data_IF_767685519931
#
_entry.id   IF_767685519931
#
_cell.length_a   1.000
_cell.length_b   1.000
_cell.length_c   1.000
_cell.angle_alpha   90.00
_cell.angle_beta   90.00
_cell.angle_gamma   90.00
#
_symmetry.space_group_name_H-M   'P 1'
#
loop_
_entity.id
_entity.type
_entity.pdbx_description
1 polymer ?
#
# COMPACT_ATOMS: atom_id res chain seq x y z
N UNK A 1 35.81 38.62 21.59
CA UNK A 1 36.37 39.03 19.92
C UNK A 1 35.61 37.65 18.84
N UNK A 2 34.77 38.40 18.40
CA UNK A 2 33.77 38.13 17.09
C UNK A 2 33.06 36.75 16.97
N UNK A 3 31.64 36.62 17.52
CA UNK A 3 30.47 37.33 16.63
C UNK A 3 30.62 36.56 15.24
N UNK A 4 29.97 35.62 14.85
CA UNK A 4 29.42 35.56 13.37
C UNK A 4 28.11 34.44 13.47
N UNK A 5 27.19 35.36 13.67
CA UNK A 5 25.99 35.27 13.76
C UNK A 5 25.37 34.50 12.08
N UNK A 6 25.09 33.49 11.58
CA UNK A 6 24.32 33.18 10.53
C UNK A 6 23.07 32.36 10.91
N UNK A 7 22.00 32.65 10.54
CA UNK A 7 20.84 32.42 11.39
C UNK A 7 20.45 31.17 9.32
N UNK A 8 20.19 30.23 9.49
CA UNK A 8 19.73 29.14 8.79
C UNK A 8 18.51 28.93 9.58
N UNK A 9 17.40 29.42 8.06
CA UNK A 9 15.86 29.35 7.90
C UNK A 9 16.05 28.05 7.76
N UNK A 10 15.24 27.19 8.59
CA UNK A 10 14.86 25.78 8.45
C UNK A 10 13.25 25.82 7.39
N UNK A 11 14.24 25.28 5.73
CA UNK A 11 13.03 25.17 4.91
C UNK A 11 12.54 23.87 5.17
N UNK A 12 10.98 23.76 5.37
CA UNK A 12 9.80 22.54 6.11
C UNK A 12 9.60 22.91 4.46
N UNK A 13 10.33 21.09 4.00
CA UNK A 13 9.74 20.72 2.95
C UNK A 13 8.53 19.67 3.17
N UNK A 14 7.64 20.47 3.26
CA UNK A 14 5.94 19.65 3.48
C UNK A 14 5.49 19.72 1.50
N UNK A 15 6.16 18.06 1.02
CA UNK A 15 5.99 17.67 -0.17
C UNK A 15 4.33 17.34 -0.31
N UNK A 16 3.55 18.38 -0.70
CA UNK A 16 2.37 17.82 -0.62
C UNK A 16 2.17 16.82 -2.00
N UNK A 17 1.26 15.27 -1.82
CA UNK A 17 0.85 14.95 -2.65
C UNK A 17 0.74 15.62 -4.32
N UNK A 18 -0.47 17.24 -4.14
CA UNK A 18 -0.52 18.03 -4.98
C UNK A 18 1.06 18.72 -5.81
N UNK A 19 1.68 18.50 -5.45
CA UNK A 19 3.00 18.65 -6.18
C UNK A 19 3.65 17.65 -7.18
N UNK A 20 3.61 16.77 -6.92
CA UNK A 20 3.89 15.59 -7.50
C UNK A 20 3.41 15.32 -9.01
N UNK A 21 1.50 15.37 -9.00
CA UNK A 21 1.17 15.65 -10.32
C UNK A 21 1.63 17.24 -10.52
N UNK A 22 2.35 18.11 -10.28
CA UNK A 22 2.99 18.66 -11.37
C UNK A 22 4.11 19.05 -11.97
N UNK A 23 5.12 18.22 -11.47
CA UNK A 23 6.40 18.06 -11.95
C UNK A 23 6.56 17.20 -13.13
N UNK A 24 5.85 16.25 -13.66
CA UNK A 24 5.86 15.38 -15.01
C UNK A 24 5.74 15.79 -16.36
N UNK A 25 5.93 17.25 -16.20
CA UNK A 25 5.44 18.07 -17.05
C UNK A 25 6.98 18.33 -18.17
N UNK A 26 7.32 17.51 -18.62
CA UNK A 26 8.85 17.98 -19.38
C UNK A 26 9.20 16.83 -21.14
N UNK A 27 8.70 17.31 -21.64
CA UNK A 27 9.27 17.27 -23.17
C UNK A 27 9.51 15.92 -23.65
N UNK A 28 9.39 14.68 -24.57
CA UNK A 28 9.64 14.73 -26.39
C UNK A 28 8.96 14.75 -27.03
N UNK A 29 8.68 16.17 -28.14
CA UNK A 29 7.89 16.57 -29.05
C UNK A 29 8.83 15.33 -30.39
N UNK A 30 7.83 14.37 -31.03
CA UNK A 30 8.29 14.30 -32.11
C UNK A 30 7.44 13.16 -32.94
N UNK A 31 6.31 13.19 -33.53
CA UNK A 31 5.74 13.22 -34.86
C UNK A 31 4.28 12.68 -34.58
N UNK A 32 3.82 13.97 -35.38
CA UNK A 32 2.53 14.26 -36.22
C UNK A 32 1.11 13.10 -35.88
N UNK A 33 -0.10 13.67 -35.89
CA UNK A 33 -1.30 13.66 -36.14
C UNK A 33 -2.06 12.51 -35.62
N UNK A 34 -2.87 12.70 -34.35
CA UNK A 34 -4.34 12.54 -34.67
C UNK A 34 -4.58 12.27 -32.89
N UNK A 35 -4.58 13.46 -31.96
CA UNK A 35 -4.76 13.50 -30.89
C UNK A 35 -5.52 14.71 -30.49
N UNK A 36 -6.48 15.41 -31.38
CA UNK A 36 -7.02 16.75 -30.57
C UNK A 36 -8.08 16.60 -29.24
N UNK A 37 -8.21 15.28 -28.57
CA UNK A 37 -9.08 15.06 -27.73
C UNK A 37 -8.36 14.62 -26.14
N UNK A 38 -7.46 14.43 -26.18
CA UNK A 38 -6.30 14.53 -25.13
C UNK A 38 -5.88 15.62 -24.09
N UNK A 39 -5.87 16.76 -25.31
CA UNK A 39 -5.06 17.83 -24.41
C UNK A 39 -5.92 18.57 -23.49
N UNK A 40 -7.30 18.44 -23.50
CA UNK A 40 -8.00 19.28 -22.73
C UNK A 40 -8.35 18.96 -20.95
N UNK A 41 -8.00 17.16 -20.71
CA UNK A 41 -7.76 16.38 -19.32
C UNK A 41 -6.76 17.19 -18.30
N UNK A 42 -5.79 17.96 -18.80
CA UNK A 42 -4.91 17.91 -17.90
C UNK A 42 -4.94 19.23 -17.37
N UNK A 43 -5.84 20.40 -17.86
CA UNK A 43 -6.07 21.78 -17.12
C UNK A 43 -7.02 21.56 -16.01
N UNK A 44 -7.69 20.56 -15.77
CA UNK A 44 -8.67 21.11 -14.42
C UNK A 44 -8.47 20.48 -13.20
N UNK A 45 -7.32 20.56 -12.85
CA UNK A 45 -6.65 19.84 -11.41
C UNK A 45 -7.38 20.95 -10.04
N UNK A 46 -8.15 21.93 -10.73
CA UNK A 46 -8.62 22.98 -9.63
C UNK A 46 -10.26 22.78 -9.34
N UNK A 47 -11.08 22.01 -10.60
CA UNK A 47 -12.54 21.85 -10.19
C UNK A 47 -12.89 21.09 -9.35
N UNK A 48 -13.81 21.14 -8.84
CA UNK A 48 -14.42 19.96 -7.28
C UNK A 48 -14.42 18.94 -8.11
N UNK A 49 -14.57 17.51 -7.97
CA UNK A 49 -13.70 16.15 -8.27
C UNK A 49 -15.99 16.33 -8.67
N UNK A 50 -16.51 16.64 -10.14
CA UNK A 50 -17.77 16.35 -10.15
C UNK A 50 -18.36 15.19 -11.20
N UNK A 51 -19.26 14.84 -11.22
CA UNK A 51 -19.94 13.61 -11.67
C UNK A 51 -19.01 13.34 -13.21
N UNK A 52 -18.75 13.88 -13.71
CA UNK A 52 -18.11 13.79 -15.22
C UNK A 52 -17.03 12.68 -15.08
N UNK A 53 -16.17 13.43 -14.08
CA UNK A 53 -15.02 12.65 -14.08
C UNK A 53 -15.09 11.42 -13.40
N UNK A 54 -16.12 10.81 -12.39
CA UNK A 54 -16.28 9.76 -12.60
C UNK A 54 -17.15 9.13 -13.74
N UNK A 55 -17.81 9.63 -14.26
CA UNK A 55 -18.06 8.94 -15.43
C UNK A 55 -16.92 8.70 -16.35
N UNK A 56 -16.09 9.32 -16.62
CA UNK A 56 -14.87 9.33 -17.19
C UNK A 56 -14.29 7.69 -16.82
N UNK A 57 -13.98 7.70 -15.79
CA UNK A 57 -13.20 6.86 -14.68
C UNK A 57 -14.19 5.36 -14.99
N UNK A 58 -15.86 5.56 -14.97
CA UNK A 58 -16.55 4.60 -15.31
C UNK A 58 -16.32 3.98 -16.19
N UNK A 59 -16.32 4.58 -17.16
CA UNK A 59 -15.78 4.34 -18.66
C UNK A 59 -14.69 3.43 -18.64
N UNK A 60 -13.25 3.89 -17.82
CA UNK A 60 -12.49 2.73 -17.74
C UNK A 60 -12.28 1.66 -17.62
N UNK A 61 -13.24 0.51 -17.25
CA UNK A 61 -13.97 -0.54 -16.44
C UNK A 61 -14.82 -1.33 -17.88
N UNK A 62 -14.06 -2.26 -17.82
CA UNK A 62 -14.92 -3.23 -19.08
C UNK A 62 -15.99 -4.00 -19.05
N UNK A 63 -16.71 -3.81 -17.84
CA UNK A 63 -18.04 -4.79 -17.19
C UNK A 63 -18.91 -3.47 -17.75
N UNK A 64 -20.05 -4.24 -18.37
CA UNK A 64 -21.57 -3.56 -18.09
C UNK A 64 -22.29 -3.25 -16.90
N UNK A 65 -23.58 -2.09 -17.31
CA UNK A 65 -24.43 -2.25 -15.91
C UNK A 65 -25.45 -2.50 -15.72
N UNK A 66 -25.62 -4.26 -16.11
CA UNK A 66 -26.60 -4.86 -15.64
C UNK A 66 -26.55 -4.97 -14.21
N UNK A 67 -25.49 -5.10 -13.78
CA UNK A 67 -24.86 -5.24 -12.19
C UNK A 67 -24.11 -4.13 -11.81
N UNK A 68 -24.87 -3.19 -10.36
CA UNK A 68 -23.93 -2.06 -9.70
C UNK A 68 -22.76 -3.15 -8.92
N UNK A 69 -21.42 -2.85 -9.21
CA UNK A 69 -20.29 -3.59 -8.20
C UNK A 69 -20.51 -2.95 -6.70
N UNK A 70 -21.12 -3.27 -5.91
CA UNK A 70 -20.68 -3.48 -4.19
C UNK A 70 -19.93 -4.22 -3.69
N UNK A 71 -19.07 -4.99 -4.20
CA UNK A 71 -17.89 -5.57 -3.49
C UNK A 71 -16.62 -5.49 -3.89
N UNK A 72 -16.05 -4.51 -4.68
CA UNK A 72 -14.81 -3.75 -5.21
C UNK A 72 -13.59 -3.87 -4.28
N UNK A 73 -14.31 -3.98 -2.85
CA UNK A 73 -13.32 -4.07 -2.02
C UNK A 73 -12.67 -5.68 -1.57
N UNK A 74 -13.46 -6.62 -2.15
CA UNK A 74 -12.73 -8.13 -2.43
C UNK A 74 -12.00 -8.23 -3.56
N UNK A 75 -12.70 -7.96 -4.89
CA UNK A 75 -12.08 -8.36 -5.79
C UNK A 75 -12.53 -6.95 -6.87
N UNK A 76 -11.83 -6.25 -7.17
CA UNK A 76 -11.87 -5.13 -8.21
C UNK A 76 -11.69 -5.44 -9.37
N UNK A 77 -12.59 -5.92 -10.54
CA UNK A 77 -12.40 -5.57 -12.04
C UNK A 77 -10.95 -4.61 -12.63
N UNK A 78 -10.37 -5.12 -12.94
CA UNK A 78 -9.05 -4.52 -13.87
C UNK A 78 -10.01 -3.46 -14.45
N UNK A 79 -8.90 -2.09 -14.74
CA UNK A 79 -9.25 -1.30 -16.30
C UNK A 79 -8.73 -2.29 -17.76
N UNK A 80 -9.37 -1.76 -18.26
CA UNK A 80 -9.75 -2.34 -19.80
C UNK A 80 -8.12 -2.13 -20.46
N UNK A 81 -7.46 -0.92 -19.98
CA UNK A 81 -6.07 -1.34 -20.69
C UNK A 81 -5.10 -1.98 -19.67
N UNK A 82 -5.58 -2.31 -18.31
CA UNK A 82 -4.89 -3.07 -18.02
C UNK A 82 -4.76 -4.80 -17.99
N UNK A 83 -6.50 -4.94 -18.29
CA UNK A 83 -6.11 -6.08 -18.90
C UNK A 83 -5.68 -6.83 -20.43
N UNK A 84 -5.86 -5.77 -21.72
CA UNK A 84 -5.39 -5.49 -22.71
C UNK A 84 -3.51 -5.64 -22.52
N UNK A 85 -3.33 -4.98 -21.78
CA UNK A 85 -1.66 -4.45 -21.52
C UNK A 85 -1.61 -6.50 -21.03
N UNK A 86 -2.19 -6.73 -20.20
CA UNK A 86 -1.09 -8.12 -19.48
C UNK A 86 -1.79 -9.17 -20.66
N UNK A 87 -3.17 -9.24 -21.53
CA UNK A 87 -3.08 -10.08 -22.80
C UNK A 87 -2.39 -10.02 -23.60
N UNK A 88 -1.66 -9.09 -24.36
CA UNK A 88 -1.01 -9.09 -24.83
C UNK A 88 0.61 -8.85 -24.45
N UNK A 89 1.19 -9.14 -23.04
CA UNK A 89 2.18 -9.55 -22.31
C UNK A 89 2.43 -11.02 -21.98
N UNK A 90 0.91 -11.49 -22.04
CA UNK A 90 0.81 -13.41 -22.10
C UNK A 90 1.51 -14.16 -23.06
N UNK A 91 0.28 -13.35 -24.64
CA UNK A 91 0.42 -13.95 -25.66
C UNK A 91 2.09 -13.30 -26.33
N UNK A 92 2.71 -12.39 -26.01
CA UNK A 92 4.15 -12.48 -26.63
C UNK A 92 4.73 -13.25 -25.87
N UNK A 93 4.85 -13.86 -24.35
CA UNK A 93 5.52 -15.08 -23.92
C UNK A 93 5.37 -16.26 -25.06
N UNK A 94 4.03 -16.83 -25.05
CA UNK A 94 3.49 -17.80 -25.58
C UNK A 94 3.80 -18.24 -26.99
N UNK A 95 4.03 -16.77 -28.05
CA UNK A 95 4.66 -16.94 -29.11
C UNK A 95 5.41 -17.42 -29.58
N UNK A 96 6.74 -16.95 -28.29
CA UNK A 96 8.15 -17.06 -28.75
C UNK A 96 8.62 -17.60 -27.38
N UNK A 97 9.02 -18.54 -27.43
CA UNK A 97 9.43 -19.33 -25.95
C UNK A 97 11.37 -19.25 -26.10
N UNK A 98 11.61 -19.15 -27.12
CA UNK A 98 13.10 -19.19 -27.13
C UNK A 98 14.29 -17.81 -27.19
N UNK A 99 13.25 -16.86 -26.72
CA UNK A 99 13.39 -15.55 -26.43
C UNK A 99 14.17 -15.41 -24.92
N UNK A 100 14.92 -14.31 -24.74
CA UNK A 100 15.58 -14.46 -23.33
C UNK A 100 14.08 -13.64 -22.57
N UNK A 101 13.50 -14.18 -22.19
CA UNK A 101 12.15 -13.08 -21.36
C UNK A 101 12.26 -12.66 -20.29
N UNK A 102 13.36 -13.21 -19.60
CA UNK A 102 13.71 -12.79 -18.40
C UNK A 102 14.55 -10.89 -18.55
N UNK A 103 15.27 -10.83 -19.20
CA UNK A 103 16.19 -9.99 -19.62
C UNK A 103 14.86 -8.65 -20.06
N UNK A 104 14.18 -8.99 -21.24
CA UNK A 104 13.06 -8.08 -21.63
C UNK A 104 11.74 -7.85 -20.55
N UNK A 105 11.48 -8.72 -19.18
CA UNK A 105 10.87 -8.19 -18.43
C UNK A 105 11.42 -7.54 -17.02
N UNK A 106 13.16 -7.72 -16.94
CA UNK A 106 13.25 -7.16 -16.09
C UNK A 106 13.34 -5.93 -15.75
N UNK A 107 13.17 -5.11 -17.18
CA UNK A 107 13.56 -3.67 -17.14
C UNK A 107 12.33 -2.61 -16.84
N UNK A 108 11.21 -3.65 -17.26
CA UNK A 108 9.56 -3.62 -17.29
C UNK A 108 9.03 -3.54 -15.67
N UNK A 109 9.58 -4.35 -15.05
CA UNK A 109 9.66 -5.05 -13.85
C UNK A 109 10.56 -3.42 -12.79
N UNK A 110 11.26 -3.26 -13.17
CA UNK A 110 11.95 -1.71 -12.47
C UNK A 110 11.49 -0.74 -12.57
N UNK A 111 11.21 -0.80 -14.28
CA UNK A 111 10.30 0.33 -13.94
C UNK A 111 9.04 0.57 -13.55
N UNK A 112 8.02 -0.45 -13.10
CA UNK A 112 6.70 -0.28 -12.44
C UNK A 112 7.55 -0.15 -11.13
N UNK A 113 8.60 -0.68 -10.46
CA UNK A 113 8.62 -0.38 -8.99
C UNK A 113 8.62 1.09 -8.98
N UNK A 114 9.71 1.36 -9.66
CA UNK A 114 9.52 3.45 -9.57
C UNK A 114 8.07 4.47 -9.80
N UNK A 115 7.24 3.38 -10.58
CA UNK A 115 6.11 4.27 -10.91
C UNK A 115 5.31 3.87 -9.71
N UNK A 116 5.48 2.88 -8.63
CA UNK A 116 4.68 2.45 -7.51
C UNK A 116 5.25 3.46 -6.97
N UNK A 117 6.54 3.35 -6.43
CA UNK A 117 7.61 3.72 -5.41
C UNK A 117 7.53 5.56 -5.29
N UNK A 118 7.03 6.21 -6.63
CA UNK A 118 6.65 7.81 -6.78
C UNK A 118 5.16 7.75 -6.45
N UNK A 119 4.51 7.10 -6.93
CA UNK A 119 2.71 7.03 -5.91
C UNK A 119 3.20 7.10 -4.59
N UNK A 120 3.44 6.31 -3.79
CA UNK A 120 4.21 5.70 -2.64
C UNK A 120 4.75 7.15 -1.56
N UNK A 121 5.18 8.08 -2.61
CA UNK A 121 6.59 9.45 -2.01
C UNK A 121 7.78 8.48 -1.63
N UNK A 122 8.14 7.10 -1.88
CA UNK A 122 9.26 6.51 -1.13
C UNK A 122 10.06 5.92 -2.42
N UNK A 123 11.68 5.50 -1.50
CA UNK A 123 12.30 4.75 -2.66
C UNK A 123 11.74 3.50 -3.72
N UNK A 124 12.16 3.33 -4.60
CA UNK A 124 11.90 1.88 -5.37
C UNK A 124 12.87 1.12 -4.73
N UNK A 125 13.68 1.17 -3.76
CA UNK A 125 14.42 -0.05 -3.24
C UNK A 125 13.84 -0.22 -1.43
N UNK A 126 13.01 0.38 -1.46
CA UNK A 126 11.44 0.28 -0.31
C UNK A 126 10.33 -0.83 -0.64
N UNK A 127 10.85 -0.74 -2.13
CA UNK A 127 9.17 -1.50 -2.67
C UNK A 127 9.60 -2.62 -3.19
N UNK A 128 8.88 -3.98 -2.48
CA UNK A 128 9.12 -5.39 -2.68
C UNK A 128 7.79 -5.50 -3.70
N UNK A 129 7.49 -6.12 -5.02
CA UNK A 129 6.62 -6.69 -6.07
C UNK A 129 6.24 -7.66 -5.65
N UNK A 130 4.88 -8.21 -5.19
CA UNK A 130 4.27 -9.60 -4.60
C UNK A 130 3.24 -9.90 -5.42
N UNK A 131 2.52 -11.19 -5.69
CA UNK A 131 1.75 -11.28 -6.51
C UNK A 131 -0.26 -11.15 -5.60
N UNK A 132 0.01 -10.43 -4.40
CA UNK A 132 -1.52 -10.75 -3.60
C UNK A 132 -0.79 -10.19 -2.04
N UNK A 133 -1.60 -9.73 -1.55
CA UNK A 133 -1.33 -9.34 -0.24
C UNK A 133 -1.04 -10.37 1.06
N UNK A 134 -1.73 -11.87 0.64
CA UNK A 134 -1.59 -13.13 1.27
C UNK A 134 -0.24 -13.20 1.75
N UNK A 135 0.50 -13.40 0.39
CA UNK A 135 2.34 -13.58 0.04
C UNK A 135 2.89 -12.41 0.51
N UNK A 136 2.64 -11.17 0.41
CA UNK A 136 3.03 -10.09 1.74
C UNK A 136 3.10 -10.35 2.95
N UNK A 137 2.16 -11.11 3.49
CA UNK A 137 2.03 -10.82 4.85
C UNK A 137 2.61 -12.43 5.54
N UNK A 138 2.90 -13.51 4.37
CA UNK A 138 3.85 -14.52 4.82
C UNK A 138 5.32 -14.06 4.50
N UNK A 139 5.63 -13.10 3.72
CA UNK A 139 7.28 -12.88 3.50
C UNK A 139 7.37 -12.22 5.11
N UNK A 140 6.67 -11.39 5.34
CA UNK A 140 6.83 -10.42 6.65
C UNK A 140 6.95 -11.12 7.84
N UNK A 141 5.96 -12.03 7.64
CA UNK A 141 5.73 -13.27 8.77
C UNK A 141 6.99 -14.49 8.90
N UNK A 142 7.37 -14.53 7.81
CA UNK A 142 8.93 -15.54 7.86
C UNK A 142 9.83 -14.80 7.99
N UNK A 143 10.02 -13.50 7.59
CA UNK A 143 11.28 -12.95 7.03
C UNK A 143 11.89 -12.35 8.78
N UNK A 144 11.09 -12.42 9.62
CA UNK A 144 11.41 -11.66 10.83
C UNK A 144 12.49 -12.44 11.83
N UNK A 145 13.59 -12.13 12.31
CA UNK A 145 14.10 -13.47 13.47
C UNK A 145 13.58 -13.01 14.80
N UNK A 146 12.91 -13.91 14.90
CA UNK A 146 12.37 -14.34 16.56
C UNK A 146 12.67 -15.55 16.85
N UNK A 147 12.67 -15.81 18.16
CA UNK A 147 13.54 -15.80 19.08
C UNK A 147 11.90 -16.95 20.05
N UNK A 148 12.34 -18.12 20.55
CA UNK A 148 11.31 -19.38 20.56
C UNK A 148 10.90 -17.93 22.72
N UNK A 149 9.37 -18.40 22.42
CA UNK A 149 9.65 -16.88 23.74
C UNK A 149 9.39 -15.51 23.40
N UNK A 150 9.38 -15.21 22.31
CA UNK A 150 8.89 -14.13 21.90
C UNK A 150 7.50 -13.86 21.64
N UNK A 151 6.99 -12.57 21.91
CA UNK A 151 5.26 -11.96 21.89
C UNK A 151 5.23 -11.29 20.20
N UNK A 152 4.12 -11.86 19.69
CA UNK A 152 3.47 -11.63 18.50
C UNK A 152 1.95 -10.74 19.11
N UNK A 153 1.61 -9.71 18.87
CA UNK A 153 0.62 -8.50 18.96
C UNK A 153 -0.17 -9.04 17.66
N UNK A 154 -1.17 -9.69 17.42
CA UNK A 154 -2.04 -9.47 16.49
C UNK A 154 -3.14 -9.08 16.63
N UNK A 155 -3.77 -8.11 15.65
CA UNK A 155 -5.47 -7.91 15.99
C UNK A 155 -6.33 -9.02 15.51
N UNK A 156 -7.40 -9.15 16.32
CA UNK A 156 -8.62 -10.22 16.27
C UNK A 156 -9.09 -10.00 15.12
N UNK A 157 -9.45 -8.57 14.60
CA UNK A 157 -9.94 -7.97 13.12
C UNK A 157 -8.97 -8.17 11.53
N UNK A 158 -7.80 -8.69 12.23
CA UNK A 158 -6.96 -8.56 10.97
C UNK A 158 -7.65 -9.71 10.08
N UNK A 159 -7.14 -9.76 8.55
CA UNK A 159 -7.70 -10.53 7.27
C UNK A 159 -6.92 -12.11 8.43
N UNK A 160 -7.79 -13.19 8.21
CA UNK A 160 -7.80 -14.42 8.72
C UNK A 160 -5.90 -15.14 7.85
N UNK A 161 -5.16 -14.39 6.69
CA UNK A 161 -3.86 -15.34 6.08
C UNK A 161 -2.92 -13.71 7.15
N UNK A 162 -3.58 -13.14 7.44
CA UNK A 162 -2.07 -12.97 8.54
C UNK A 162 -2.56 -13.50 9.70
N UNK A 163 -3.55 -13.79 10.33
CA UNK A 163 -3.39 -14.19 11.64
C UNK A 163 -2.88 -15.58 11.72
N UNK A 164 -3.65 -16.62 10.71
CA UNK A 164 -3.53 -17.76 10.84
C UNK A 164 -2.02 -18.26 11.05
N UNK A 165 -1.18 -17.03 9.74
CA UNK A 165 0.29 -17.40 9.46
C UNK A 165 0.87 -17.18 10.74
N UNK A 166 0.51 -16.16 11.69
CA UNK A 166 1.22 -16.08 13.14
C UNK A 166 1.17 -17.31 13.96
N UNK A 167 -0.44 -18.05 14.22
CA UNK A 167 -1.03 -19.12 14.41
C UNK A 167 0.00 -20.01 14.29
N UNK A 168 0.67 -20.49 13.39
CA UNK A 168 1.37 -21.72 12.39
C UNK A 168 2.44 -21.22 12.85
N UNK A 169 3.12 -20.47 12.62
CA UNK A 169 4.33 -19.62 12.87
C UNK A 169 4.61 -19.95 14.80
N UNK A 170 4.08 -19.34 15.55
CA UNK A 170 4.34 -19.91 16.75
C UNK A 170 3.79 -21.49 16.92
N UNK A 171 3.05 -21.96 16.87
CA UNK A 171 2.75 -23.83 16.95
C UNK A 171 4.35 -24.06 16.50
N UNK A 172 4.86 -24.04 15.36
CA UNK A 172 6.23 -24.54 15.09
C UNK A 172 7.77 -23.84 15.70
N UNK A 173 7.63 -22.53 16.10
CA UNK A 173 8.83 -22.27 16.65
C UNK A 173 8.61 -21.87 17.73
N UNK A 174 7.37 -21.87 18.64
CA UNK A 174 7.56 -21.45 20.51
C UNK A 174 7.33 -20.02 20.22
N UNK A 175 6.49 -19.21 19.13
CA UNK A 175 6.37 -18.18 19.86
C UNK A 175 5.27 -17.92 20.68
N UNK A 176 5.04 -16.53 21.15
CA UNK A 176 3.71 -16.60 21.97
C UNK A 176 2.47 -15.22 21.01
N UNK A 177 1.50 -15.62 20.56
CA UNK A 177 0.45 -14.90 19.99
C UNK A 177 -0.50 -14.85 21.19
N UNK A 178 -0.10 -12.92 21.33
CA UNK A 178 -1.36 -12.01 21.82
C UNK A 178 -2.52 -11.85 21.09
N UNK A 179 -3.71 -11.95 21.19
CA UNK A 179 -4.96 -11.58 19.92
C UNK A 179 -5.14 -10.10 21.02
N UNK A 180 -5.05 -9.09 20.62
CA UNK A 180 -5.97 -8.26 20.84
C UNK A 180 -7.46 -7.94 20.15
N UNK A 181 -8.05 -7.63 20.97
CA UNK A 181 -9.96 -6.87 20.57
C UNK A 181 -10.27 -5.60 21.03
N UNK A 182 -10.42 -5.72 20.13
CA UNK A 182 -11.26 -3.78 19.79
C UNK A 182 -12.36 -3.72 20.07
N UNK A 183 -13.33 -2.77 20.75
CA UNK A 183 -14.33 -2.52 21.02
C UNK A 183 -15.20 -2.21 19.32
N UNK A 184 -16.66 -2.94 19.16
CA UNK A 184 -17.12 -2.69 17.98
C UNK A 184 -17.47 -1.40 17.37
N UNK A 185 -17.47 -0.12 18.26
CA UNK A 185 -17.76 0.97 18.49
C UNK A 185 -16.69 1.65 19.33
N UNK A 186 -15.71 2.16 18.92
CA UNK A 186 -14.57 2.88 20.05
C UNK A 186 -15.19 4.36 19.91
N UNK A 187 -15.17 4.82 21.34
CA UNK A 187 -15.36 6.20 21.71
C UNK A 187 -14.94 7.06 21.22
N UNK A 188 -13.67 6.83 21.60
CA UNK A 188 -12.73 7.89 21.01
C UNK A 188 -11.25 7.30 19.99
N UNK A 189 -10.32 7.93 19.24
CA UNK A 189 -9.53 7.83 18.61
C UNK A 189 -8.46 7.15 19.66
N UNK A 190 -8.71 8.01 20.84
CA UNK A 190 -7.06 7.45 21.96
C UNK A 190 -7.80 6.37 22.65
N UNK A 191 -8.83 5.94 22.36
CA UNK A 191 -9.37 4.44 23.51
C UNK A 191 -9.14 2.92 22.16
N UNK A 192 -9.08 3.43 20.87
CA UNK A 192 -8.29 2.67 19.86
C UNK A 192 -6.61 2.62 20.32
N UNK A 193 -6.16 3.94 20.18
CA UNK A 193 -4.67 3.63 20.76
C UNK A 193 -4.20 2.75 22.02
N UNK A 194 -5.07 2.81 23.13
CA UNK A 194 -5.00 2.42 24.15
C UNK A 194 -5.11 0.82 24.39
N UNK A 195 -6.28 0.55 23.49
CA UNK A 195 -6.65 -0.79 23.18
C UNK A 195 -4.83 -1.82 23.13
N UNK A 196 -4.52 -1.00 21.81
CA UNK A 196 -3.11 -1.80 21.48
C UNK A 196 -1.99 -1.66 22.39
N UNK A 197 -1.74 -0.40 22.39
CA UNK A 197 -0.55 0.21 23.94
C UNK A 197 -0.55 -0.58 25.07
N UNK A 198 -1.59 -0.74 25.74
CA UNK A 198 -1.75 -1.59 27.10
C UNK A 198 -1.65 -3.09 26.86
N UNK A 199 -1.53 -3.90 25.84
CA UNK A 199 -0.70 -5.17 25.46
C UNK A 199 0.29 -5.10 25.89
N UNK A 200 1.08 -4.30 25.56
CA UNK A 200 2.89 -4.07 25.03
C UNK A 200 3.46 -4.70 26.72
N UNK A 201 3.89 -5.59 26.25
CA UNK A 201 4.87 -6.08 27.22
C UNK A 201 7.16 -6.14 27.52
N UNK A 202 7.44 -6.51 27.80
CA UNK A 202 8.62 -6.90 27.68
C UNK A 202 9.08 -7.29 26.66
N UNK A 203 8.69 -8.48 25.87
CA UNK A 203 8.61 -9.87 25.31
C UNK A 203 8.03 -9.50 24.21
N UNK A 204 7.12 -8.28 24.04
CA UNK A 204 6.30 -7.96 22.57
C UNK A 204 7.71 -7.70 21.83
N UNK A 205 7.38 -8.09 20.80
CA UNK A 205 8.58 -8.04 19.25
C UNK A 205 8.09 -7.39 17.97
N UNK A 206 6.60 -7.99 17.70
CA UNK A 206 6.31 -7.87 16.53
C UNK A 206 4.61 -7.42 16.91
N UNK A 207 4.35 -6.34 16.54
CA UNK A 207 2.78 -5.51 16.40
C UNK A 207 2.27 -6.46 14.65
N UNK A 208 1.12 -6.91 14.45
CA UNK A 208 0.58 -7.21 13.30
C UNK A 208 -0.67 -6.44 13.04
N UNK A 209 -0.84 -5.92 12.44
CA UNK A 209 -2.45 -5.16 12.60
C UNK A 209 -2.73 -4.64 10.82
N UNK A 210 -4.15 -4.50 10.51
CA UNK A 210 -4.87 -4.22 9.27
C UNK A 210 -5.05 -2.77 9.66
N UNK A 211 -4.82 -1.49 8.50
CA UNK A 211 -4.98 -0.14 8.94
C UNK A 211 -6.95 -0.18 8.96
N UNK A 212 -7.47 -0.42 8.09
CA UNK A 212 -9.05 -0.55 8.17
C UNK A 212 -9.49 -2.70 8.25
N UNK A 213 -10.07 -2.77 9.26
CA UNK A 213 -11.00 -4.03 9.17
C UNK A 213 -11.78 -4.13 7.66
N UNK A 214 -11.90 -5.33 7.33
CA UNK A 214 -12.59 -5.76 6.36
C UNK A 214 -13.78 -6.16 6.56
N UNK A 215 -13.84 -6.54 8.21
CA UNK A 215 -14.80 -7.30 8.92
C UNK A 215 -15.42 -5.97 9.39
N UNK A 216 -15.34 -5.31 10.01
CA UNK A 216 -16.15 -3.87 10.99
C UNK A 216 -16.07 -2.82 10.37
N UNK A 217 -15.69 -2.44 9.13
CA UNK A 217 -14.73 -1.28 8.93
C UNK A 217 -14.32 -0.51 9.85
N UNK A 218 -13.63 -0.40 11.12
CA UNK A 218 -13.03 0.00 11.77
C UNK A 218 -11.66 0.32 11.44
N UNK A 219 -11.27 1.90 11.21
CA UNK A 219 -10.21 2.14 10.73
C UNK A 219 -8.81 2.84 11.90
N UNK A 220 -8.12 2.09 12.14
CA UNK A 220 -6.86 2.09 12.91
C UNK A 220 -5.84 3.55 12.98
N UNK A 221 -6.03 4.56 14.17
CA UNK A 221 -4.89 5.21 14.42
C UNK A 221 -3.64 4.83 14.18
N UNK A 222 -3.15 4.04 13.02
CA UNK A 222 -1.87 3.64 12.62
C UNK A 222 -0.28 4.38 12.99
N UNK A 223 -0.55 5.60 12.92
CA UNK A 223 0.43 6.25 13.11
C UNK A 223 1.00 6.61 14.33
N UNK A 224 -0.29 7.16 15.12
CA UNK A 224 0.17 7.10 16.76
C UNK A 224 0.30 5.73 17.54
N UNK A 225 -0.03 4.43 16.79
CA UNK A 225 0.39 3.03 17.41
C UNK A 225 1.67 2.56 17.17
N UNK A 226 1.95 3.07 15.92
CA UNK A 226 3.14 2.39 15.41
C UNK A 226 4.42 3.66 15.98
N UNK A 227 4.02 4.34 16.13
CA UNK A 227 5.15 5.33 17.07
C UNK A 227 5.43 4.91 18.21
N UNK A 228 4.42 4.35 19.24
CA UNK A 228 4.15 3.89 20.52
C UNK A 228 5.13 2.92 20.43
N UNK A 229 4.69 1.71 19.53
CA UNK A 229 5.30 0.55 19.53
C UNK A 229 7.20 0.90 18.82
N UNK A 230 7.55 1.41 18.33
CA UNK A 230 8.69 1.64 17.82
C UNK A 230 9.69 2.39 18.98
N UNK A 231 8.81 3.19 19.95
CA UNK A 231 9.32 3.34 21.36
C UNK A 231 9.77 2.31 22.21
N UNK A 232 9.08 1.46 21.97
CA UNK A 232 9.32 -0.13 22.85
C UNK A 232 10.43 -0.76 21.82
N UNK A 233 10.79 -0.98 20.81
CA UNK A 233 12.03 -1.29 19.69
C UNK A 233 11.06 -2.82 19.51
N UNK A 234 9.59 -2.68 19.31
CA UNK A 234 8.47 -3.63 18.43
C UNK A 234 8.28 -3.16 16.79
N UNK A 235 8.78 -4.21 16.18
CA UNK A 235 8.47 -4.17 14.76
C UNK A 235 7.01 -4.48 14.63
N UNK A 236 7.00 -3.26 13.46
CA UNK A 236 5.55 -3.31 12.89
C UNK A 236 5.23 -3.76 11.78
N UNK A 237 4.17 -4.29 11.68
CA UNK A 237 3.39 -5.35 10.74
C UNK A 237 2.12 -4.02 9.97
N UNK A 238 1.95 -3.10 8.85
CA UNK A 238 0.77 -2.93 8.49
C UNK A 238 0.04 -3.51 7.40
N UNK A 239 -1.33 -4.53 7.73
CA UNK A 239 -1.44 -4.24 6.42
C UNK A 239 -2.41 -3.29 5.83
N UNK A 240 -1.96 -2.69 4.39
CA UNK A 240 -2.60 -2.10 3.89
C UNK A 240 -3.85 -2.06 2.71
N UNK A 241 -4.03 -3.22 2.69
CA UNK A 241 -4.88 -3.32 1.36
C UNK A 241 -6.53 -2.87 1.27
N UNK A 242 -6.83 -2.71 2.38
CA UNK A 242 -7.97 -1.85 2.36
C UNK A 242 -8.35 -0.29 2.73
N UNK A 243 -7.17 0.69 1.92
CA UNK A 243 -6.95 1.92 2.65
C UNK A 243 -6.98 2.96 1.12
#
# INVERSE_FOLDING_TARGET
VNEFTQASHTMEMTTSRRKFLQSSGALLLGAAASTSGVSTAQSSASSPIGQDYWALVRSKFAFSEATVPMNAANLCPSFRAVAETVGTLTYDIDRDCSFNNRAKFTDLLEHSRQLVAEQLNVSATEIALVRNTSEANNIVNNGLDLNKGDEVLIWDQNHPTNNVAWDVRAARFGLVVNKVSSPDKPATKQALIDTFTSQFTPRSRVLSITHVSNVSGIKLPVKEIVAAAHAKQIYVHVDGAQV
#
